data_IF_392983365769
#
_entry.id   IF_392983365769
#
_cell.length_a   1.000
_cell.length_b   1.000
_cell.length_c   1.000
_cell.angle_alpha   90.00
_cell.angle_beta   90.00
_cell.angle_gamma   90.00
#
_symmetry.space_group_name_H-M   'P 1'
#
loop_
_entity.id
_entity.type
_entity.pdbx_description
1 polymer ?
#
# COMPACT_ATOMS: atom_id res chain seq x y z
N UNK A 1 57.19 10.90 18.90
CA UNK A 1 57.35 10.65 20.43
C UNK A 1 56.91 12.05 20.66
N UNK A 2 55.69 11.95 21.86
CA UNK A 2 54.81 11.00 22.65
C UNK A 2 53.51 10.85 22.51
N UNK A 3 52.92 9.59 21.90
CA UNK A 3 52.06 9.23 23.02
C UNK A 3 50.98 9.58 23.92
N UNK A 4 49.55 9.27 23.34
CA UNK A 4 48.47 8.09 23.47
C UNK A 4 47.76 9.01 24.92
N UNK A 5 46.49 9.03 24.74
CA UNK A 5 45.51 8.34 25.38
C UNK A 5 44.31 8.16 24.42
N UNK A 6 43.50 6.93 25.05
CA UNK A 6 42.41 6.60 24.66
C UNK A 6 41.46 7.41 25.72
N UNK A 7 39.82 7.81 25.20
CA UNK A 7 39.04 7.23 26.23
C UNK A 7 37.96 6.63 25.39
N UNK A 8 37.15 5.69 25.61
CA UNK A 8 36.24 4.77 25.48
C UNK A 8 34.94 4.97 26.43
N UNK A 9 33.89 5.31 26.04
CA UNK A 9 32.84 5.58 26.62
C UNK A 9 31.59 5.18 25.89
N UNK A 10 30.68 4.48 26.11
CA UNK A 10 29.34 3.95 25.82
C UNK A 10 28.87 4.31 26.63
N UNK A 11 27.35 5.28 26.50
CA UNK A 11 26.60 4.63 26.98
C UNK A 11 25.59 4.16 26.40
N UNK A 12 24.89 3.09 26.30
CA UNK A 12 23.34 2.52 25.37
C UNK A 12 22.25 2.36 26.87
N UNK A 13 21.05 3.33 26.43
CA UNK A 13 20.30 3.33 27.41
C UNK A 13 18.97 2.29 26.48
N UNK A 14 19.02 1.49 27.11
CA UNK A 14 17.47 0.26 26.25
C UNK A 14 16.68 0.85 27.51
N UNK A 15 15.20 0.85 27.11
CA UNK A 15 14.03 1.21 27.79
C UNK A 15 13.06 0.16 27.80
N UNK A 16 13.74 -0.87 28.61
CA UNK A 16 12.71 -2.17 28.99
C UNK A 16 11.32 -1.59 29.58
N UNK A 17 10.29 -2.23 29.42
CA UNK A 17 8.85 -2.12 30.20
C UNK A 17 8.41 -3.00 30.07
N UNK A 18 7.85 -3.54 31.21
CA UNK A 18 7.68 -5.33 31.98
C UNK A 18 6.03 -4.27 32.29
N UNK A 19 5.05 -4.99 32.12
CA UNK A 19 4.27 -4.86 32.77
C UNK A 19 2.88 -5.78 32.94
N UNK A 20 3.20 -7.00 33.93
CA UNK A 20 2.14 -7.88 34.06
C UNK A 20 2.15 -7.95 35.60
N UNK A 21 0.76 -8.33 35.59
CA UNK A 21 0.15 -8.82 37.30
C UNK A 21 -0.48 -7.56 37.40
N UNK A 22 -2.01 -7.72 37.52
CA UNK A 22 -2.93 -7.00 38.60
C UNK A 22 -4.42 -7.32 38.66
N UNK A 23 -4.62 -8.45 38.86
CA UNK A 23 -6.16 -8.79 39.17
C UNK A 23 -6.44 -8.71 40.59
N UNK A 24 -7.69 -8.26 40.74
CA UNK A 24 -8.65 -8.73 41.59
C UNK A 24 -10.56 -7.90 41.49
N UNK A 25 -11.06 -8.88 41.54
CA UNK A 25 -12.47 -8.54 41.28
C UNK A 25 -13.24 -7.33 42.70
N UNK A 26 -14.62 -7.38 42.91
CA UNK A 26 -15.43 -7.68 42.24
C UNK A 26 -16.98 -6.33 42.47
N UNK A 27 -17.95 -6.35 41.84
CA UNK A 27 -19.03 -6.20 42.29
C UNK A 27 -20.49 -5.79 41.26
N UNK A 28 -21.12 -6.58 40.91
CA UNK A 28 -22.59 -6.70 40.57
C UNK A 28 -23.29 -5.77 39.47
N UNK A 29 -23.65 -6.21 38.37
CA UNK A 29 -24.55 -5.94 37.55
C UNK A 29 -25.04 -6.28 35.98
N UNK A 30 -26.24 -7.04 36.25
CA UNK A 30 -26.91 -7.89 35.45
C UNK A 30 -26.68 -7.73 33.85
N UNK A 31 -26.59 -9.13 33.11
CA UNK A 31 -27.17 -9.96 32.47
C UNK A 31 -27.57 -9.42 31.53
N UNK A 32 -26.52 -8.48 30.40
CA UNK A 32 -27.35 -8.95 29.07
C UNK A 32 -25.87 -9.01 27.91
N UNK A 33 -24.81 -9.89 28.21
CA UNK A 33 -23.76 -9.92 27.70
C UNK A 33 -24.10 -10.60 26.33
N UNK A 34 -24.07 -9.75 24.41
CA UNK A 34 -24.29 -9.97 23.46
C UNK A 34 -23.81 -11.57 22.92
N UNK A 35 -24.83 -12.16 22.91
CA UNK A 35 -24.62 -13.40 22.08
C UNK A 35 -23.84 -13.15 20.66
N UNK A 36 -22.17 -14.00 21.21
CA UNK A 36 -21.26 -13.66 20.31
C UNK A 36 -22.06 -14.52 18.82
N UNK A 37 -22.20 -13.84 18.04
CA UNK A 37 -22.58 -14.56 16.98
C UNK A 37 -21.86 -15.26 16.32
N UNK A 38 -21.19 -16.65 16.47
CA UNK A 38 -20.92 -17.75 15.99
C UNK A 38 -20.28 -17.80 14.33
N UNK A 39 -19.47 -17.51 13.23
CA UNK A 39 -18.93 -17.18 12.16
C UNK A 39 -19.88 -18.28 11.08
N UNK A 40 -20.62 -17.72 9.80
CA UNK A 40 -21.30 -18.95 9.51
C UNK A 40 -20.14 -19.42 8.32
N UNK A 41 -20.53 -20.31 7.49
CA UNK A 41 -19.30 -21.25 7.02
C UNK A 41 -18.79 -20.60 5.88
N UNK A 42 -19.84 -19.00 5.25
CA UNK A 42 -19.31 -18.54 4.68
C UNK A 42 -18.48 -17.16 4.85
N UNK A 43 -17.87 -16.63 5.74
CA UNK A 43 -17.16 -16.35 6.66
C UNK A 43 -15.76 -17.16 7.06
N UNK A 44 -16.19 -17.90 7.44
CA UNK A 44 -14.75 -19.40 7.95
C UNK A 44 -14.30 -19.14 6.80
N UNK A 45 -14.68 -19.62 5.83
CA UNK A 45 -14.11 -20.11 4.15
C UNK A 45 -13.51 -18.98 3.70
N UNK A 46 -14.17 -17.75 3.67
CA UNK A 46 -13.52 -16.49 3.35
C UNK A 46 -12.47 -15.82 4.27
N UNK A 47 -12.59 -15.99 5.16
CA UNK A 47 -11.37 -15.80 6.31
C UNK A 47 -10.32 -16.56 5.83
N UNK A 48 -10.11 -17.90 5.95
CA UNK A 48 -9.14 -19.14 6.01
C UNK A 48 -8.82 -18.49 4.54
N UNK A 49 -9.26 -18.73 3.20
CA UNK A 49 -8.95 -18.11 2.16
C UNK A 49 -7.87 -17.32 2.00
N UNK A 50 -8.88 -16.03 2.71
CA UNK A 50 -7.99 -14.65 2.35
C UNK A 50 -6.66 -14.79 2.58
N UNK A 51 -6.03 -15.08 4.17
CA UNK A 51 -5.27 -15.46 5.10
C UNK A 51 -4.35 -16.36 3.98
N UNK A 52 -4.86 -17.35 3.58
CA UNK A 52 -3.85 -18.83 2.80
C UNK A 52 -3.18 -17.90 1.49
N UNK A 53 -4.50 -17.00 0.71
CA UNK A 53 -4.39 -16.79 -0.32
C UNK A 53 -3.11 -15.89 -0.50
N UNK A 54 -3.67 -14.75 0.23
CA UNK A 54 -2.46 -13.81 0.77
C UNK A 54 -0.62 -13.81 0.98
N UNK A 55 -0.81 -15.22 1.72
CA UNK A 55 0.36 -15.26 2.46
C UNK A 55 1.07 -16.48 1.15
N UNK A 56 0.66 -17.05 0.68
CA UNK A 56 0.81 -18.09 -0.12
C UNK A 56 1.00 -18.04 -1.96
N UNK A 57 -0.13 -17.25 -2.21
CA UNK A 57 -0.90 -17.38 -3.40
C UNK A 57 -1.98 -18.09 -3.85
N UNK A 58 -2.47 -17.39 -4.44
CA UNK A 58 -3.92 -17.91 -4.91
C UNK A 58 -4.01 -19.32 -5.77
N UNK A 59 -2.73 -19.70 -6.92
CA UNK A 59 -2.70 -20.56 -7.28
C UNK A 59 -1.85 -22.10 -6.64
N UNK A 60 -0.92 -21.80 -5.43
CA UNK A 60 -0.57 -22.74 -4.85
C UNK A 60 -1.65 -23.26 -3.72
N UNK A 61 -2.56 -22.33 -3.43
CA UNK A 61 -3.79 -22.90 -2.85
C UNK A 61 -4.64 -24.07 -3.04
N UNK A 62 -4.71 -24.95 -2.67
CA UNK A 62 -5.88 -25.74 -3.09
C UNK A 62 -7.38 -25.44 -1.96
N UNK A 63 -8.35 -26.26 -2.26
CA UNK A 63 -10.01 -25.71 -2.02
C UNK A 63 -9.51 -26.65 -0.89
N UNK A 64 -9.49 -28.32 -0.90
CA UNK A 64 -9.37 -29.06 -0.26
C UNK A 64 -8.38 -28.40 1.31
N UNK A 65 -7.26 -27.78 1.35
CA UNK A 65 -6.66 -27.39 2.34
C UNK A 65 -7.41 -26.45 2.50
N UNK A 66 -8.16 -25.03 1.92
CA UNK A 66 -9.12 -24.28 2.64
C UNK A 66 -10.36 -25.01 3.49
N UNK A 67 -10.92 -25.95 2.97
CA UNK A 67 -11.85 -25.97 3.26
C UNK A 67 -11.39 -27.27 5.16
N UNK A 68 -10.42 -28.34 5.23
CA UNK A 68 -10.03 -28.33 6.25
C UNK A 68 -9.68 -27.82 7.57
N UNK A 69 -8.93 -26.21 6.83
CA UNK A 69 -8.85 -25.06 7.60
C UNK A 69 -9.86 -24.31 8.16
N UNK A 70 -10.40 -24.35 7.67
CA UNK A 70 -11.98 -23.45 7.85
C UNK A 70 -12.88 -24.03 8.60
N UNK A 71 -12.87 -25.76 8.70
CA UNK A 71 -13.87 -26.81 9.27
C UNK A 71 -14.79 -26.38 9.11
N UNK A 72 -15.16 -26.46 7.61
CA UNK A 72 -16.66 -26.20 6.64
C UNK A 72 -16.51 -28.02 5.69
N UNK A 73 -17.54 -28.33 5.79
CA UNK A 73 -17.83 -29.72 5.00
C UNK A 73 -17.54 -29.22 3.38
N UNK A 74 -17.12 -29.81 2.69
CA UNK A 74 -16.90 -30.08 0.43
C UNK A 74 -18.25 -29.17 0.25
N UNK A 75 -19.11 -29.88 0.54
CA UNK A 75 -20.03 -29.06 -0.13
C UNK A 75 -20.55 -27.91 0.49
N UNK A 76 -20.20 -27.50 1.31
CA UNK A 76 -20.74 -25.94 1.66
C UNK A 76 -19.64 -25.05 1.29
N UNK A 77 -18.66 -25.03 0.74
CA UNK A 77 -17.84 -24.53 -0.49
C UNK A 77 -18.73 -23.81 -1.41
N UNK A 78 -18.71 -25.38 -2.13
CA UNK A 78 -19.39 -25.22 -3.62
C UNK A 78 -21.30 -24.47 -3.40
N UNK A 79 -21.17 -24.70 -2.21
CA UNK A 79 -23.39 -24.25 -1.77
C UNK A 79 -23.01 -22.88 -2.33
N UNK A 80 -21.44 -22.30 -1.17
CA UNK A 80 -21.75 -21.09 -0.56
C UNK A 80 -21.12 -19.86 -2.11
N UNK A 81 -19.82 -20.57 -2.73
CA UNK A 81 -18.94 -19.97 -3.80
C UNK A 81 -19.36 -20.18 -4.91
N UNK A 82 -19.60 -21.76 -4.88
CA UNK A 82 -19.90 -22.55 -6.70
C UNK A 82 -18.32 -22.88 -7.01
N UNK A 83 -17.46 -22.14 -6.91
CA UNK A 83 -15.68 -22.36 -7.64
C UNK A 83 -15.11 -21.81 -6.66
N UNK A 84 -13.54 -21.92 -6.99
CA UNK A 84 -12.48 -21.49 -6.32
C UNK A 84 -12.13 -19.99 -7.18
N UNK A 85 -13.00 -19.99 -8.27
CA UNK A 85 -12.73 -18.79 -9.01
C UNK A 85 -13.27 -17.75 -8.13
N UNK A 86 -14.84 -17.79 -7.78
CA UNK A 86 -15.67 -17.20 -7.51
C UNK A 86 -15.46 -16.73 -5.69
N UNK A 87 -14.26 -17.73 -5.18
CA UNK A 87 -13.58 -17.59 -3.88
C UNK A 87 -12.79 -17.05 -3.90
N UNK A 88 -11.86 -16.85 -5.05
CA UNK A 88 -10.70 -15.96 -5.18
C UNK A 88 -11.49 -14.68 -5.34
N UNK A 89 -12.90 -14.27 -6.17
CA UNK A 89 -12.96 -13.07 -6.82
C UNK A 89 -13.57 -12.63 -5.46
N UNK A 90 -14.55 -13.10 -4.25
CA UNK A 90 -14.65 -13.09 -3.14
C UNK A 90 -13.49 -12.19 -2.15
N UNK A 91 -12.32 -12.74 -2.42
CA UNK A 91 -11.18 -12.45 -1.32
C UNK A 91 -10.83 -11.32 -2.17
N UNK A 92 -10.81 -11.45 -3.52
CA UNK A 92 -10.08 -10.08 -4.14
C UNK A 92 -11.08 -8.59 -3.93
N UNK A 93 -12.42 -8.75 -3.66
CA UNK A 93 -13.35 -7.91 -3.88
C UNK A 93 -13.37 -7.44 -2.20
N UNK A 94 -12.73 -8.62 -1.44
CA UNK A 94 -12.70 -7.94 0.37
C UNK A 94 -11.26 -7.55 0.35
N UNK A 95 -10.65 -7.76 -0.33
CA UNK A 95 -9.24 -6.73 -0.25
C UNK A 95 -9.47 -5.75 -0.81
N UNK A 96 -9.97 -5.29 -1.72
CA UNK A 96 -10.33 -4.17 -2.70
C UNK A 96 -10.91 -3.50 -1.84
N UNK A 97 -12.59 -3.59 -1.02
CA UNK A 97 -13.26 -2.87 -0.24
C UNK A 97 -12.41 -2.32 1.16
N UNK A 98 -11.25 -3.35 1.92
CA UNK A 98 -10.41 -2.48 2.39
C UNK A 98 -9.73 -2.18 2.31
N UNK A 99 -8.87 -2.00 1.36
CA UNK A 99 -7.83 -1.32 0.79
C UNK A 99 -8.59 0.69 0.55
N UNK A 100 -9.65 0.51 0.03
CA UNK A 100 -10.69 1.91 -0.52
C UNK A 100 -11.45 2.05 0.54
N UNK A 101 -11.79 1.75 1.39
CA UNK A 101 -12.02 2.29 3.05
C UNK A 101 -10.81 2.81 3.93
N UNK A 102 -9.63 2.28 3.87
CA UNK A 102 -8.57 2.62 4.16
C UNK A 102 -7.88 3.85 3.82
N UNK A 103 -7.89 4.03 2.46
CA UNK A 103 -7.45 5.22 2.00
C UNK A 103 -8.27 6.57 2.01
N UNK A 104 -9.65 5.58 1.80
CA UNK A 104 -10.57 7.06 1.88
C UNK A 104 -11.01 7.33 2.98
N UNK A 105 -10.61 6.92 4.34
CA UNK A 105 -10.81 7.42 5.59
C UNK A 105 -9.62 8.07 5.61
N UNK A 106 -8.41 8.01 5.51
CA UNK A 106 -7.39 8.97 5.61
C UNK A 106 -6.96 10.22 4.66
N UNK A 107 -7.78 9.96 3.48
CA UNK A 107 -7.90 11.07 2.64
C UNK A 107 -9.04 12.09 2.99
N UNK A 108 -10.18 11.38 3.99
CA UNK A 108 -11.20 12.09 4.76
C UNK A 108 -10.67 13.09 5.95
N UNK A 109 -9.62 13.08 6.59
CA UNK A 109 -9.49 13.59 7.87
C UNK A 109 -8.02 14.71 7.12
N UNK A 110 -8.27 15.05 6.17
CA UNK A 110 -7.14 16.34 5.20
C UNK A 110 -8.19 17.51 4.49
N UNK A 111 -7.98 17.99 4.16
CA UNK A 111 -8.79 19.23 3.77
C UNK A 111 -7.84 19.86 2.13
N UNK A 112 -6.71 20.00 2.67
CA UNK A 112 -5.84 20.51 1.54
C UNK A 112 -5.87 19.46 0.49
N UNK A 113 -6.13 19.39 -0.97
CA UNK A 113 -6.11 18.28 -2.23
C UNK A 113 -4.55 18.06 -2.02
N UNK A 114 -3.65 18.78 -2.05
CA UNK A 114 -1.83 18.39 -1.97
C UNK A 114 -1.91 17.33 -0.86
N UNK A 115 -2.16 17.17 0.30
CA UNK A 115 -1.69 16.59 1.92
C UNK A 115 -2.83 15.60 1.40
N UNK A 116 -4.34 15.45 0.85
CA UNK A 116 -4.58 14.35 0.16
C UNK A 116 -4.22 13.33 -0.55
N UNK A 117 -3.34 13.73 -1.44
CA UNK A 117 -2.43 12.60 -2.17
C UNK A 117 -1.48 12.21 -1.36
N UNK A 118 -0.57 13.21 -0.68
CA UNK A 118 0.27 12.56 0.26
C UNK A 118 -0.44 11.46 1.33
N UNK A 119 -1.67 11.85 1.74
CA UNK A 119 -1.95 10.87 2.86
C UNK A 119 -2.57 9.52 2.40
N UNK A 120 -2.85 9.59 1.27
CA UNK A 120 -2.46 8.17 0.79
C UNK A 120 -1.60 7.31 0.70
N UNK A 121 -0.16 7.70 0.36
CA UNK A 121 1.02 7.34 0.61
C UNK A 121 1.19 7.04 1.95
N UNK A 122 0.64 8.16 2.85
CA UNK A 122 1.36 7.86 4.37
C UNK A 122 0.10 6.90 5.02
N UNK A 123 -1.15 6.43 4.41
CA UNK A 123 -1.97 5.37 4.44
C UNK A 123 -1.34 4.03 3.81
N UNK A 124 -0.37 3.79 2.85
CA UNK A 124 0.34 2.89 2.13
C UNK A 124 1.86 2.29 3.13
N UNK A 125 2.10 3.55 3.64
CA UNK A 125 3.48 3.48 4.87
C UNK A 125 2.77 2.88 6.06
N UNK A 126 1.81 3.11 6.86
CA UNK A 126 1.08 2.50 7.79
C UNK A 126 1.13 0.66 7.09
N UNK A 127 0.91 0.08 5.99
CA UNK A 127 0.55 -1.43 5.87
C UNK A 127 1.91 -1.77 5.64
N UNK A 128 3.34 -0.96 5.09
CA UNK A 128 4.53 -1.44 5.19
C UNK A 128 5.01 -1.95 6.40
N UNK A 129 4.83 -1.31 7.73
CA UNK A 129 5.37 -1.26 8.54
C UNK A 129 4.73 -2.53 9.23
N UNK A 130 3.42 -3.23 8.65
CA UNK A 130 2.94 -4.07 9.56
C UNK A 130 3.64 -5.66 9.38
N UNK A 131 3.62 -6.68 10.69
CA UNK A 131 4.21 -7.76 10.76
C UNK A 131 3.15 -8.59 9.25
N UNK A 132 4.41 -9.54 8.43
CA UNK A 132 3.82 -9.97 7.29
C UNK A 132 2.79 -9.88 6.63
N UNK A 133 3.62 -8.27 6.36
CA UNK A 133 3.16 -7.49 5.01
C UNK A 133 3.64 -7.96 3.49
N UNK A 134 2.78 -8.57 2.99
CA UNK A 134 3.34 -9.49 1.16
C UNK A 134 3.35 -8.44 0.32
N UNK A 135 2.92 -7.26 0.23
CA UNK A 135 2.85 -6.31 -1.07
C UNK A 135 1.30 -6.09 -1.46
N UNK A 136 0.78 -6.07 -2.29
CA UNK A 136 -0.17 -5.50 -2.93
C UNK A 136 -0.90 -6.68 -3.74
N UNK A 137 -2.30 -7.15 -3.28
CA UNK A 137 -2.68 -8.15 -3.24
C UNK A 137 -2.89 -8.66 -4.52
N UNK A 138 -3.22 -7.60 -5.44
CA UNK A 138 -3.47 -7.76 -6.69
C UNK A 138 -2.57 -7.72 -8.03
N UNK A 139 -1.20 -7.01 -7.44
CA UNK A 139 0.04 -7.55 -8.00
C UNK A 139 0.75 -8.74 -8.15
N UNK A 140 0.66 -8.97 -6.73
CA UNK A 140 0.94 -10.63 -6.77
C UNK A 140 -0.09 -11.76 -7.35
N UNK A 141 -1.05 -11.48 -7.32
CA UNK A 141 -2.57 -12.46 -7.60
C UNK A 141 -2.49 -12.41 -9.20
N UNK A 142 -2.16 -11.47 -10.13
CA UNK A 142 -2.07 -10.64 -11.70
C UNK A 142 -0.95 -11.50 -12.14
N UNK A 143 0.41 -11.44 -11.10
CA UNK A 143 1.35 -11.58 -11.53
C UNK A 143 1.81 -13.57 -11.99
N UNK A 144 0.77 -13.88 -12.06
CA UNK A 144 0.49 -15.78 -12.02
C UNK A 144 -0.69 -16.13 -12.87
N UNK A 145 -1.43 -15.02 -13.08
CA UNK A 145 -2.85 -15.04 -13.74
C UNK A 145 -2.73 -15.66 -15.46
N UNK A 146 -3.56 -16.18 -15.98
CA UNK A 146 -3.84 -16.43 -17.22
C UNK A 146 -4.86 -15.20 -17.57
N UNK A 147 -4.60 -14.48 -18.71
CA UNK A 147 -4.80 -13.22 -19.36
C UNK A 147 -6.72 -13.28 -19.64
N UNK A 148 -7.58 -12.50 -18.99
CA UNK A 148 -9.08 -12.49 -19.47
C UNK A 148 -9.75 -13.14 -18.49
N UNK A 149 -8.97 -13.79 -16.98
CA UNK A 149 -9.83 -14.55 -15.91
C UNK A 149 -10.03 -13.34 -15.20
N UNK A 150 -10.86 -13.88 -14.00
CA UNK A 150 -11.59 -12.77 -12.76
C UNK A 150 -10.31 -12.58 -11.96
N UNK A 151 -9.14 -13.08 -11.77
CA UNK A 151 -8.14 -11.93 -11.25
C UNK A 151 -7.70 -10.85 -12.32
N UNK A 152 -7.25 -10.90 -13.41
CA UNK A 152 -7.55 -9.71 -13.99
C UNK A 152 -8.69 -8.31 -14.05
N UNK A 153 -9.78 -9.41 -14.13
CA UNK A 153 -10.95 -8.19 -13.87
C UNK A 153 -10.84 -7.40 -12.36
N UNK A 154 -10.79 -8.37 -11.35
CA UNK A 154 -10.35 -7.49 -9.91
C UNK A 154 -9.45 -6.48 -9.99
N UNK A 155 -8.07 -7.10 -10.75
CA UNK A 155 -6.97 -5.99 -10.87
C UNK A 155 -7.35 -5.18 -11.67
N UNK A 156 -8.17 -4.72 -12.84
CA UNK A 156 -8.61 -3.90 -13.30
C UNK A 156 -9.27 -3.33 -12.56
N UNK A 157 -10.46 -3.86 -11.84
CA UNK A 157 -11.30 -2.87 -11.16
C UNK A 157 -10.73 -1.90 -9.73
N UNK A 158 -9.77 -2.82 -9.27
CA UNK A 158 -9.08 -1.97 -8.51
C UNK A 158 -7.71 -0.67 -8.50
N UNK A 159 -6.86 -1.23 -9.70
CA UNK A 159 -6.41 -0.15 -10.83
C UNK A 159 -7.10 1.33 -11.53
N UNK A 160 -8.71 0.81 -11.99
CA UNK A 160 -9.30 1.76 -12.26
C UNK A 160 -9.69 2.88 -10.98
N UNK A 161 -10.07 2.12 -9.92
CA UNK A 161 -10.96 2.60 -8.56
C UNK A 161 -9.56 3.95 -8.24
N UNK A 162 -8.45 3.14 -7.75
CA UNK A 162 -7.57 4.10 -7.10
C UNK A 162 -7.01 5.00 -8.12
N UNK A 163 -6.87 4.83 -9.86
CA UNK A 163 -6.48 5.91 -10.75
C UNK A 163 -7.69 7.37 -10.94
N UNK A 164 -8.73 6.46 -10.43
CA UNK A 164 -9.95 7.71 -10.68
C UNK A 164 -9.58 8.97 -9.51
N UNK A 165 -9.74 8.37 -8.03
CA UNK A 165 -8.76 8.80 -6.90
C UNK A 165 -8.11 10.02 -6.86
N UNK A 166 -6.96 9.00 -7.84
CA UNK A 166 -5.65 9.94 -7.94
C UNK A 166 -6.11 11.39 -9.05
N UNK A 167 -6.90 11.20 -10.05
CA UNK A 167 -7.59 12.01 -11.18
C UNK A 167 -8.36 13.05 -9.97
N UNK A 168 -9.46 12.37 -9.16
CA UNK A 168 -10.06 13.49 -8.41
C UNK A 168 -9.20 14.48 -7.58
N UNK A 169 -8.33 13.78 -6.92
CA UNK A 169 -7.35 15.03 -5.91
C UNK A 169 -6.41 15.49 -7.00
N UNK A 170 -6.27 14.55 -8.04
CA UNK A 170 -5.12 16.03 -8.65
C UNK A 170 -5.80 17.08 -9.58
N UNK A 171 -6.84 17.03 -9.89
CA UNK A 171 -7.91 17.85 -10.05
C UNK A 171 -8.28 19.41 -9.18
N UNK A 172 -8.79 18.19 -7.57
CA UNK A 172 -8.85 19.12 -7.05
C UNK A 172 -7.64 19.74 -6.42
N UNK A 173 -6.51 19.35 -6.93
CA UNK A 173 -5.47 20.12 -6.42
C UNK A 173 -4.78 21.23 -7.04
N UNK A 174 -5.35 21.33 -8.28
CA UNK A 174 -5.33 22.17 -9.60
C UNK A 174 -4.19 22.01 -11.32
N UNK A 175 -4.17 21.06 -10.93
CA UNK A 175 -3.10 20.01 -11.72
C UNK A 175 -3.81 20.86 -12.93
N UNK A 176 -2.55 21.12 -14.09
CA UNK A 176 -3.15 21.87 -15.49
C UNK A 176 -3.38 20.03 -16.30
N UNK A 177 -3.00 19.01 -16.07
CA UNK A 177 -3.30 17.94 -16.77
C UNK A 177 -2.76 16.66 -15.35
N UNK A 178 -4.44 16.62 -14.40
CA UNK A 178 -4.53 15.50 -13.67
C UNK A 178 -4.67 14.01 -14.09
N UNK A 179 -4.79 13.95 -15.75
CA UNK A 179 -4.49 12.65 -16.10
C UNK A 179 -2.83 12.44 -15.90
N UNK A 180 -2.28 13.52 -16.28
CA UNK A 180 -0.72 12.76 -16.12
C UNK A 180 -0.47 12.38 -14.85
N UNK A 181 -0.55 13.30 -14.34
CA UNK A 181 -0.24 13.36 -12.32
C UNK A 181 -0.58 11.66 -12.02
N UNK A 182 -2.39 12.19 -12.40
CA UNK A 182 -2.60 10.46 -11.65
C UNK A 182 -1.66 9.27 -12.11
N UNK A 183 -1.69 9.34 -13.26
CA UNK A 183 -0.64 8.02 -13.52
C UNK A 183 0.71 8.04 -13.05
N UNK A 184 1.60 9.31 -12.89
CA UNK A 184 2.68 9.40 -12.41
C UNK A 184 2.80 8.75 -10.70
N UNK A 185 1.69 8.97 -10.31
CA UNK A 185 1.08 8.60 -8.64
C UNK A 185 0.68 7.49 -8.67
N UNK A 186 0.18 6.93 -9.27
CA UNK A 186 -0.23 5.18 -9.42
C UNK A 186 1.24 4.36 -9.76
N UNK A 187 1.97 4.53 -10.95
CA UNK A 187 3.35 4.43 -10.93
C UNK A 187 4.62 4.19 -9.67
N UNK A 188 4.29 6.05 -9.19
CA UNK A 188 5.23 5.47 -7.60
C UNK A 188 4.22 4.50 -6.38
N UNK A 189 2.70 4.26 -6.63
CA UNK A 189 2.10 3.90 -5.70
C UNK A 189 2.70 2.61 -5.88
N UNK A 190 2.37 2.20 -6.86
CA UNK A 190 2.58 0.38 -7.69
C UNK A 190 4.02 0.37 -7.64
N UNK A 191 5.21 1.26 -7.42
CA UNK A 191 6.41 0.84 -7.35
C UNK A 191 6.91 0.81 -5.96
N UNK A 192 6.60 1.26 -5.26
CA UNK A 192 6.51 1.70 -3.53
C UNK A 192 6.02 0.22 -2.67
N UNK A 193 4.76 0.10 -3.57
CA UNK A 193 4.46 -1.49 -3.03
C UNK A 193 5.35 -2.80 -3.39
N UNK A 194 5.68 -2.40 -4.48
CA UNK A 194 6.81 -4.01 -5.11
C UNK A 194 7.91 -3.94 -4.54
N UNK A 195 8.60 -2.29 -4.33
CA UNK A 195 9.89 -2.63 -3.37
C UNK A 195 10.14 -3.13 -2.63
N UNK A 196 8.82 -2.63 -1.63
CA UNK A 196 8.94 -2.80 -0.02
C UNK A 196 8.94 -4.29 0.12
N UNK A 197 7.93 -4.97 -0.83
CA UNK A 197 7.87 -6.89 -0.89
C UNK A 197 9.47 -7.55 -1.24
N UNK A 198 10.13 -6.67 -2.23
CA UNK A 198 11.42 -7.32 -2.36
C UNK A 198 12.14 -6.68 -1.94
N UNK A 199 12.52 -5.53 -1.29
CA UNK A 199 13.66 -5.32 -0.64
C UNK A 199 13.54 -6.19 1.10
N UNK A 200 12.41 -5.85 1.38
CA UNK A 200 11.75 -5.98 2.98
C UNK A 200 11.85 -5.09 3.68
N UNK A 201 12.04 -3.25 2.96
CA UNK A 201 12.43 -2.51 4.27
C UNK A 201 11.42 -1.71 3.56
N UNK A 202 10.85 -1.61 5.33
CA UNK A 202 9.84 -0.17 5.11
C UNK A 202 9.85 1.37 4.93
N UNK A 203 11.20 1.07 5.24
CA UNK A 203 12.00 3.18 5.04
C UNK A 203 11.67 3.38 3.34
N UNK A 204 11.19 2.32 2.92
CA UNK A 204 10.86 2.68 1.00
C UNK A 204 9.57 3.33 1.14
N UNK A 205 8.74 3.34 2.07
CA UNK A 205 8.26 4.67 2.20
C UNK A 205 8.28 6.39 2.32
N UNK A 206 9.08 6.57 3.26
CA UNK A 206 9.62 7.53 3.05
C UNK A 206 10.71 8.13 1.29
N UNK A 207 10.82 7.11 0.87
CA UNK A 207 11.40 7.80 -0.65
C UNK A 207 10.58 7.70 -1.58
N UNK A 208 9.43 7.07 -1.17
CA UNK A 208 8.01 7.07 -2.19
C UNK A 208 7.27 8.52 -1.60
N UNK A 209 7.09 9.16 -0.57
CA UNK A 209 6.90 10.15 -0.12
C UNK A 209 7.59 11.48 -1.20
N UNK A 210 9.01 11.45 -0.69
CA UNK A 210 9.90 11.86 -1.00
C UNK A 210 9.40 12.34 -2.34
N UNK A 211 9.63 11.18 -3.55
CA UNK A 211 9.30 11.19 -5.03
C UNK A 211 7.92 11.60 -5.39
N UNK A 212 6.78 11.53 -4.60
CA UNK A 212 5.18 11.97 -4.75
C UNK A 212 5.16 13.68 -4.71
N UNK A 213 6.34 14.44 -3.69
CA UNK A 213 6.07 15.77 -3.21
C UNK A 213 6.74 16.19 -4.40
N UNK A 214 8.49 15.72 -5.09
CA UNK A 214 8.38 16.67 -6.27
C UNK A 214 7.64 16.11 -7.56
N UNK A 215 7.09 15.18 -7.51
CA UNK A 215 6.00 14.71 -8.85
C UNK A 215 4.92 15.77 -8.50
N UNK A 216 4.35 16.20 -7.11
CA UNK A 216 3.60 17.77 -6.94
C UNK A 216 3.84 18.19 -7.20
N UNK A 217 4.65 18.97 -6.78
CA UNK A 217 5.68 20.20 -7.20
C UNK A 217 5.76 20.83 -8.36
N UNK A 218 6.44 19.98 -9.20
CA UNK A 218 7.05 19.74 -10.75
C UNK A 218 5.01 19.85 -11.46
N UNK A 219 4.60 19.17 -11.15
CA UNK A 219 3.31 19.52 -11.88
C UNK A 219 2.35 20.58 -11.51
N UNK A 220 2.37 20.77 -10.45
CA UNK A 220 1.54 21.93 -10.01
C UNK A 220 2.36 23.31 -10.28
N UNK A 221 3.53 23.56 -10.85
CA UNK A 221 4.11 24.24 -11.34
C UNK A 221 4.77 25.53 -10.03
N UNK A 222 4.95 25.01 -9.13
CA UNK A 222 5.85 25.23 -7.83
C UNK A 222 7.11 24.68 -8.05
N UNK A 223 7.33 23.93 -9.25
CA UNK A 223 8.94 24.24 -9.70
C UNK A 223 9.70 25.43 -9.08
N UNK A 224 10.71 25.56 -8.82
CA UNK A 224 11.41 26.79 -8.65
C UNK A 224 11.91 27.22 -10.36
N UNK A 225 11.42 28.74 -10.70
CA UNK A 225 11.54 29.40 -11.62
C UNK A 225 13.21 29.10 -11.82
N UNK A 226 13.63 28.54 -13.07
CA UNK A 226 14.84 28.01 -13.68
C UNK A 226 14.58 29.65 -14.95
N UNK A 227 14.64 30.08 -13.54
CA UNK A 227 15.45 31.91 -14.30
C UNK A 227 16.93 31.51 -15.20
N UNK A 228 16.75 32.36 -16.20
CA UNK A 228 17.91 32.13 -17.27
C UNK A 228 19.55 31.74 -16.68
N UNK A 229 19.87 30.82 -17.45
CA UNK A 229 21.20 30.91 -17.77
C UNK A 229 21.40 31.44 -19.00
N UNK A 230 21.48 32.25 -19.78
CA UNK A 230 22.09 32.78 -20.96
C UNK A 230 23.21 31.60 -21.63
N UNK A 231 23.04 31.10 -22.62
CA UNK A 231 24.15 30.28 -22.86
C UNK A 231 24.99 31.73 -23.93
N UNK A 232 25.86 31.93 -22.86
CA UNK A 232 26.65 33.39 -23.50
C UNK A 232 27.17 32.86 -25.12
N UNK A 233 26.63 33.79 -25.77
CA UNK A 233 27.28 33.71 -27.13
C UNK A 233 28.98 34.30 -27.22
N UNK A 234 29.86 33.57 -27.51
CA UNK A 234 31.18 33.82 -27.68
C UNK A 234 30.95 34.69 -28.81
N UNK A 235 31.19 35.98 -28.78
CA UNK A 235 31.63 36.48 -29.81
C UNK A 235 33.00 36.13 -30.74
N UNK A 236 32.96 36.39 -31.97
CA UNK A 236 34.82 36.14 -32.77
C UNK A 236 35.72 35.46 -32.42
N UNK A 237 35.37 34.25 -33.95
CA UNK A 237 36.66 34.66 -34.66
C UNK A 237 36.47 34.72 -36.00
N UNK A 238 37.10 36.06 -36.31
CA UNK A 238 37.42 36.71 -37.43
C UNK A 238 37.94 35.96 -38.48
N UNK A 239 37.97 34.97 -39.54
CA UNK A 239 38.46 34.40 -40.59
C UNK A 239 38.32 35.30 -41.90
N UNK A 240 39.37 36.04 -42.01
CA UNK A 240 39.41 36.31 -43.13
C UNK A 240 40.32 35.33 -44.18
N UNK A 241 39.62 34.77 -45.07
CA UNK A 241 39.99 34.29 -46.30
C UNK A 241 41.32 34.81 -47.15
N UNK A 242 42.59 34.00 -47.31
CA UNK A 242 43.25 34.37 -48.30
C UNK A 242 43.33 32.90 -49.53
N UNK A 243 43.03 33.41 -50.96
CA UNK A 243 42.83 32.72 -51.57
C UNK A 243 42.32 33.81 -53.05
#
# INVERSE_FOLDING_TARGET
>A
MPAVTRNDSAMNASASIDTSAGMNASAGGDGTAGRGVRPTARERLLDTASRLFYAEGVHTVGIDRIIDEAGVAKASLYKTFGSKDALIQAYLSARHEAIARRISDAVAQVDDPREKILAVFASQAARFAEPGYRGCPFIAASAEASPGGTIDDAASAYRSWLRGLFVDLATAAGAPDPQALARGLQLLYDGANLSVRMDGDPAIAADARAAVAILLAAALGDAPDQAGEAVGRPDDVRTRTPG
#
